data_IF_332942020078
#
_entry.id   IF_332942020078
#
_cell.length_a   1.000
_cell.length_b   1.000
_cell.length_c   1.000
_cell.angle_alpha   90.00
_cell.angle_beta   90.00
_cell.angle_gamma   90.00
#
_symmetry.space_group_name_H-M   'P 1'
#
loop_
_entity.id
_entity.type
_entity.pdbx_description
1 polymer ?
#
# COMPACT_ATOMS: atom_id res chain seq x y z
N UNK A 1 -18.32 -32.68 11.52
CA UNK A 1 -19.59 -32.26 11.08
C UNK A 1 -20.30 -33.12 9.45
N UNK A 2 -19.39 -33.40 8.70
CA UNK A 2 -19.67 -34.40 7.36
C UNK A 2 -20.78 -35.74 7.69
N UNK A 3 -19.90 -36.25 8.53
CA UNK A 3 -20.72 -37.51 9.36
C UNK A 3 -21.72 -37.57 9.49
N UNK A 4 -22.27 -35.78 10.35
CA UNK A 4 -23.43 -35.49 10.75
C UNK A 4 -24.22 -35.29 9.70
N UNK A 5 -23.77 -34.99 8.31
CA UNK A 5 -24.97 -34.55 7.09
C UNK A 5 -24.85 -35.94 6.13
N UNK A 6 -23.89 -36.83 6.86
CA UNK A 6 -24.15 -38.26 6.12
C UNK A 6 -24.79 -39.27 6.91
N UNK A 7 -25.90 -38.39 7.90
CA UNK A 7 -27.02 -38.95 8.92
C UNK A 7 -26.10 -40.00 9.95
N UNK A 8 -25.06 -40.61 9.98
CA UNK A 8 -24.25 -41.01 11.06
C UNK A 8 -25.19 -40.85 12.11
N UNK A 9 -25.09 -41.85 13.39
CA UNK A 9 -25.57 -41.87 14.75
C UNK A 9 -24.56 -41.46 15.44
N UNK A 10 -24.66 -40.36 16.57
CA UNK A 10 -23.90 -39.44 17.31
C UNK A 10 -23.03 -40.33 17.91
N UNK A 11 -23.11 -41.33 18.68
CA UNK A 11 -22.17 -42.52 19.28
C UNK A 11 -21.21 -42.85 18.30
N UNK A 12 -21.72 -43.34 17.03
CA UNK A 12 -20.75 -43.78 15.39
C UNK A 12 -19.83 -42.71 15.59
N UNK A 13 -20.00 -41.20 15.99
CA UNK A 13 -19.23 -40.04 15.38
C UNK A 13 -18.06 -40.16 16.55
N UNK A 14 -18.79 -40.22 17.53
CA UNK A 14 -17.70 -40.03 18.81
C UNK A 14 -16.91 -41.19 18.73
N UNK A 15 -17.19 -42.35 18.95
CA UNK A 15 -16.35 -43.32 18.57
C UNK A 15 -15.44 -43.10 17.40
N UNK A 16 -15.49 -42.44 15.80
CA UNK A 16 -14.81 -42.54 14.89
C UNK A 16 -13.82 -41.18 15.27
N UNK A 17 -14.30 -40.36 15.85
CA UNK A 17 -13.46 -39.30 16.15
C UNK A 17 -12.43 -38.89 17.52
N UNK A 18 -12.63 -40.09 18.73
CA UNK A 18 -12.15 -40.67 20.02
C UNK A 18 -13.24 -39.14 20.49
N UNK A 19 -13.60 -38.68 20.41
CA UNK A 19 -14.54 -36.81 21.15
C UNK A 19 -15.58 -37.65 22.22
N UNK A 20 -15.85 -37.11 23.40
CA UNK A 20 -16.92 -37.43 23.89
C UNK A 20 -18.09 -37.14 23.35
N UNK A 21 -19.28 -38.24 23.33
CA UNK A 21 -20.98 -37.82 22.67
C UNK A 21 -21.31 -36.99 23.26
N UNK A 22 -20.70 -36.30 24.66
CA UNK A 22 -21.87 -34.91 25.22
C UNK A 22 -21.11 -33.88 24.08
N UNK A 23 -19.81 -33.88 23.70
CA UNK A 23 -19.23 -32.82 22.75
C UNK A 23 -19.40 -32.85 21.63
N UNK A 24 -19.84 -33.97 21.09
CA UNK A 24 -20.28 -34.35 19.67
C UNK A 24 -21.95 -33.77 19.85
N UNK A 25 -22.90 -34.21 21.02
CA UNK A 25 -24.10 -33.39 20.62
C UNK A 25 -24.25 -31.67 20.99
N UNK A 26 -23.31 -31.44 22.04
CA UNK A 26 -23.05 -30.12 21.86
C UNK A 26 -22.90 -28.91 20.69
N UNK A 27 -21.76 -30.09 20.25
CA UNK A 27 -21.13 -29.40 18.66
C UNK A 27 -22.55 -29.53 17.21
N UNK A 28 -23.55 -30.27 17.36
CA UNK A 28 -24.36 -30.98 16.36
C UNK A 28 -25.22 -29.90 16.61
N UNK A 29 -26.22 -29.51 17.83
CA UNK A 29 -26.86 -28.66 18.53
C UNK A 29 -26.14 -27.34 17.95
N UNK A 30 -24.64 -27.09 18.46
CA UNK A 30 -24.67 -25.76 17.74
C UNK A 30 -24.70 -25.01 16.48
N UNK A 31 -24.47 -26.53 15.23
CA UNK A 31 -24.34 -26.53 13.79
C UNK A 31 -26.33 -26.35 13.74
N UNK A 32 -26.67 -27.04 14.40
CA UNK A 32 -28.53 -26.64 13.91
C UNK A 32 -29.19 -25.07 14.24
N UNK A 33 -28.24 -24.53 15.17
CA UNK A 33 -28.70 -23.29 15.67
C UNK A 33 -28.31 -22.35 14.80
N UNK A 34 -26.92 -22.09 14.34
CA UNK A 34 -26.04 -21.37 13.59
C UNK A 34 -25.84 -21.37 12.39
N UNK A 35 -26.02 -22.43 12.22
CA UNK A 35 -25.34 -23.29 10.88
C UNK A 35 -23.66 -23.25 10.55
N UNK A 36 -23.48 -23.10 12.08
CA UNK A 36 -21.57 -23.18 11.64
C UNK A 36 -21.52 -23.88 13.54
N UNK A 37 -20.21 -24.64 13.35
CA UNK A 37 -19.32 -24.64 14.74
C UNK A 37 -18.26 -24.40 15.05
N UNK A 38 -17.88 -23.02 14.47
CA UNK A 38 -16.86 -22.23 15.21
C UNK A 38 -17.60 -21.20 15.78
N UNK A 39 -17.19 -20.82 17.05
CA UNK A 39 -17.69 -19.70 17.78
C UNK A 39 -16.38 -18.40 16.93
N UNK A 40 -17.28 -17.44 16.60
CA UNK A 40 -16.54 -16.23 16.71
C UNK A 40 -16.95 -15.47 17.74
N UNK A 41 -15.44 -15.79 18.19
CA UNK A 41 -14.71 -15.03 19.10
C UNK A 41 -14.69 -13.32 18.87
N UNK A 42 -14.91 -12.31 19.24
CA UNK A 42 -14.61 -10.97 18.75
C UNK A 42 -13.91 -10.61 20.38
N UNK A 43 -12.86 -10.30 20.00
CA UNK A 43 -12.18 -9.82 21.16
C UNK A 43 -12.31 -7.92 20.73
N UNK A 44 -12.32 -7.13 22.16
CA UNK A 44 -11.99 -5.34 21.70
C UNK A 44 -10.81 -5.34 21.18
N UNK A 45 -11.08 -4.15 20.31
CA UNK A 45 -9.65 -3.97 19.81
C UNK A 45 -9.28 -3.07 20.14
N UNK A 46 -7.67 -2.88 20.62
CA UNK A 46 -7.05 -2.56 21.43
C UNK A 46 -6.87 -1.30 21.05
N UNK A 47 -6.91 -0.64 20.28
CA UNK A 47 -7.29 1.04 19.03
C UNK A 47 -8.01 1.00 19.03
N UNK A 48 -8.52 2.09 18.88
CA UNK A 48 -9.83 2.94 18.48
C UNK A 48 -9.58 3.67 17.61
N UNK A 49 -9.85 3.57 16.29
CA UNK A 49 -9.21 4.44 15.18
C UNK A 49 -9.16 5.91 15.35
N UNK A 50 -10.19 6.43 16.08
CA UNK A 50 -10.57 7.39 16.24
C UNK A 50 -9.79 8.59 16.75
N UNK A 51 -8.99 7.57 18.21
CA UNK A 51 -8.18 8.36 18.94
C UNK A 51 -6.59 8.11 17.62
N UNK A 52 -6.00 7.36 17.07
CA UNK A 52 -5.41 7.40 15.81
C UNK A 52 -5.44 8.10 15.22
N UNK A 53 -6.70 8.69 14.11
CA UNK A 53 -6.41 9.57 13.51
C UNK A 53 -6.35 10.82 14.48
N UNK A 54 -6.80 11.51 15.12
CA UNK A 54 -6.63 12.19 16.14
C UNK A 54 -4.86 12.82 16.52
N UNK A 55 -4.25 11.18 17.45
CA UNK A 55 -2.83 11.29 17.10
C UNK A 55 -2.05 11.52 16.16
N UNK A 56 -2.05 11.62 14.54
CA UNK A 56 -2.04 11.16 13.82
C UNK A 56 -1.77 12.90 13.18
N UNK A 57 -3.15 13.26 13.39
CA UNK A 57 -3.89 14.74 12.24
C UNK A 57 -2.35 16.08 13.49
N UNK A 58 -1.66 15.63 14.56
CA UNK A 58 -1.12 16.45 15.58
C UNK A 58 0.36 16.42 15.27
N UNK A 59 0.70 15.09 14.48
CA UNK A 59 1.86 15.15 13.74
C UNK A 59 2.47 15.66 11.98
N UNK A 60 2.90 16.55 11.65
CA UNK A 60 3.41 16.92 10.24
C UNK A 60 3.94 15.39 10.08
N UNK A 61 3.74 15.66 8.67
CA UNK A 61 3.65 14.38 7.85
C UNK A 61 5.17 13.78 8.00
N UNK A 62 5.43 13.16 9.16
CA UNK A 62 6.58 12.50 9.19
C UNK A 62 6.43 11.07 8.27
N UNK A 63 7.36 11.17 7.35
CA UNK A 63 7.13 9.63 6.63
C UNK A 63 7.84 8.48 7.45
N UNK A 64 6.75 8.11 7.53
CA UNK A 64 7.17 6.30 8.25
C UNK A 64 6.83 7.01 10.26
N UNK A 65 5.85 6.32 10.59
CA UNK A 65 5.97 5.94 12.21
C UNK A 65 7.53 5.07 12.65
N UNK A 66 8.42 5.76 12.92
CA UNK A 66 9.70 5.08 13.45
C UNK A 66 9.69 4.58 14.53
N UNK A 67 10.41 3.77 14.97
CA UNK A 67 10.68 3.16 16.59
C UNK A 67 11.18 3.83 17.04
N UNK A 68 11.23 5.10 17.41
CA UNK A 68 12.14 6.62 17.82
C UNK A 68 11.49 6.33 19.78
N UNK A 69 12.31 7.27 20.38
CA UNK A 69 12.04 7.62 21.84
C UNK A 69 10.39 8.15 22.06
N UNK A 70 10.29 8.37 21.19
CA UNK A 70 9.04 9.85 20.90
C UNK A 70 7.73 8.84 21.00
N UNK A 71 7.81 7.65 21.03
CA UNK A 71 6.35 6.41 20.99
C UNK A 71 5.68 5.88 22.65
N UNK A 72 6.72 6.04 23.67
CA UNK A 72 6.59 5.53 24.97
C UNK A 72 6.15 6.61 25.21
N UNK A 73 6.34 7.41 25.07
CA UNK A 73 5.46 9.06 25.83
C UNK A 73 3.97 9.91 24.97
N UNK A 74 4.01 8.62 24.01
CA UNK A 74 2.88 8.78 23.01
C UNK A 74 1.68 8.01 23.87
N UNK A 75 0.38 8.30 23.76
CA UNK A 75 -1.11 7.06 24.26
C UNK A 75 -1.06 5.72 23.42
N UNK A 76 -0.22 5.74 22.18
CA UNK A 76 0.14 4.59 21.18
C UNK A 76 1.04 4.00 21.75
N UNK A 77 2.10 4.53 22.89
CA UNK A 77 3.23 4.02 23.34
C UNK A 77 3.05 2.07 24.25
N UNK A 78 2.17 1.79 24.31
CA UNK A 78 1.44 0.14 24.45
C UNK A 78 1.27 -0.73 23.95
N UNK A 79 1.06 0.28 22.57
CA UNK A 79 0.67 -0.61 21.05
C UNK A 79 1.42 -0.99 20.29
N UNK A 80 1.34 -2.44 20.04
CA UNK A 80 2.73 -2.87 18.80
C UNK A 80 1.96 -1.88 17.57
N UNK A 81 3.39 -1.38 17.00
CA UNK A 81 3.77 -0.81 15.42
C UNK A 81 2.79 -1.36 14.50
N UNK A 82 2.79 -3.00 14.53
CA UNK A 82 1.85 -3.73 14.04
C UNK A 82 0.61 -3.32 13.73
N UNK A 83 0.14 -3.38 14.97
CA UNK A 83 -1.40 -3.33 15.46
C UNK A 83 -2.28 -1.92 14.68
N UNK A 84 -0.75 -0.71 15.02
CA UNK A 84 -1.38 0.87 14.85
C UNK A 84 -0.93 0.48 12.97
N UNK A 85 -0.49 0.04 12.02
CA UNK A 85 -0.40 -0.10 10.70
C UNK A 85 -0.91 -0.91 9.99
N UNK A 86 -1.71 -2.08 10.97
CA UNK A 86 -2.98 -2.15 10.36
C UNK A 86 -4.27 -1.72 10.73
N UNK A 87 -4.26 -1.32 11.73
CA UNK A 87 -5.76 -0.31 11.68
C UNK A 87 -5.71 1.35 10.94
N UNK A 88 -3.77 1.44 10.27
CA UNK A 88 -3.94 2.48 9.27
C UNK A 88 -4.55 1.90 8.12
N UNK A 89 -3.96 0.82 7.77
CA UNK A 89 -4.00 0.59 5.90
C UNK A 89 -5.71 -0.45 5.96
N UNK A 90 -5.96 -0.87 6.69
CA UNK A 90 -7.18 -1.76 6.59
C UNK A 90 -8.49 -0.66 7.25
N UNK A 91 -8.86 -0.21 8.10
CA UNK A 91 -9.50 0.50 9.11
C UNK A 91 -9.65 2.00 8.59
N UNK A 92 -8.55 2.75 8.69
CA UNK A 92 -8.48 3.84 8.18
C UNK A 92 -8.23 4.13 6.36
N UNK A 93 -8.01 3.40 5.92
CA UNK A 93 -7.51 3.38 4.42
C UNK A 93 -6.07 3.79 4.04
N UNK A 94 -5.02 4.34 4.86
CA UNK A 94 -3.87 5.28 4.97
C UNK A 94 -3.36 4.05 4.22
N UNK A 95 -2.53 5.00 2.82
CA UNK A 95 -1.63 4.14 1.72
C UNK A 95 -0.06 4.54 2.35
N UNK A 96 0.76 4.28 1.87
CA UNK A 96 2.18 4.43 2.23
C UNK A 96 2.23 4.60 1.06
N UNK A 97 2.72 6.34 0.85
CA UNK A 97 3.68 6.70 -0.45
C UNK A 97 5.05 7.08 -0.26
N UNK A 98 5.96 6.79 -1.14
CA UNK A 98 6.98 7.40 -1.10
C UNK A 98 7.33 9.25 -1.45
N UNK A 99 7.50 9.79 -0.69
CA UNK A 99 8.13 11.19 -1.11
C UNK A 99 8.47 11.38 -2.46
N UNK A 100 8.01 12.03 -3.06
CA UNK A 100 8.21 12.99 -4.44
C UNK A 100 9.63 13.54 -4.29
N UNK A 101 10.86 13.35 -4.94
CA UNK A 101 12.20 13.92 -4.90
C UNK A 101 12.19 15.57 -5.85
N UNK A 102 11.46 16.90 -5.23
CA UNK A 102 11.48 17.98 -5.41
C UNK A 102 12.42 19.12 -5.06
N UNK A 103 13.02 19.97 -5.72
CA UNK A 103 13.84 21.13 -5.74
C UNK A 103 13.25 21.99 -4.73
N UNK A 104 14.11 21.74 -3.55
CA UNK A 104 13.91 22.58 -2.59
C UNK A 104 13.80 24.65 -2.90
N UNK A 105 12.75 24.51 -2.87
CA UNK A 105 12.78 26.30 -3.23
C UNK A 105 12.89 26.96 -2.37
N UNK A 106 13.49 28.50 -2.46
CA UNK A 106 13.71 29.49 -2.00
C UNK A 106 12.20 30.57 -1.77
N UNK A 107 11.88 31.38 -1.25
CA UNK A 107 10.25 31.75 -1.46
C UNK A 107 10.55 33.08 -1.98
N UNK A 108 12.33 33.39 -2.41
CA UNK A 108 12.21 34.68 -3.45
C UNK A 108 12.38 33.82 -5.32
N UNK A 109 12.31 32.09 -5.04
CA UNK A 109 12.21 31.45 -5.83
C UNK A 109 10.49 30.96 -6.42
N UNK A 110 9.82 30.94 -5.47
CA UNK A 110 8.51 30.64 -5.44
C UNK A 110 7.60 31.93 -6.32
N UNK A 111 8.04 32.88 -5.95
CA UNK A 111 7.22 34.39 -5.81
C UNK A 111 7.86 34.43 -7.11
N UNK A 112 9.26 34.32 -7.73
CA UNK A 112 9.57 34.63 -9.34
C UNK A 112 8.91 33.35 -10.39
N UNK A 113 8.55 32.14 -9.88
CA UNK A 113 7.53 31.63 -10.71
C UNK A 113 6.54 31.83 -10.25
N UNK A 114 5.27 31.99 -9.97
CA UNK A 114 4.40 32.91 -9.69
C UNK A 114 4.01 34.17 -10.45
N UNK A 115 4.66 34.59 -10.31
CA UNK A 115 5.04 36.62 -11.39
C UNK A 115 5.45 35.78 -12.50
N UNK A 116 6.25 34.84 -12.85
CA UNK A 116 6.43 34.29 -14.07
C UNK A 116 5.11 33.84 -14.78
N UNK A 117 4.79 32.52 -13.81
CA UNK A 117 3.45 32.07 -14.43
C UNK A 117 1.69 32.93 -14.39
N UNK A 118 1.90 33.88 -13.82
CA UNK A 118 0.67 34.70 -13.95
C UNK A 118 0.87 35.67 -15.26
N UNK A 119 2.16 35.80 -15.56
CA UNK A 119 2.59 36.93 -16.69
C UNK A 119 2.12 36.16 -18.16
N UNK A 120 2.44 34.87 -17.94
CA UNK A 120 2.25 34.06 -19.34
C UNK A 120 0.95 33.70 -18.81
N UNK A 121 0.31 33.57 -18.34
CA UNK A 121 -1.38 33.27 -17.89
C UNK A 121 -2.42 33.29 -18.91
N UNK A 122 -2.43 34.52 -19.48
CA UNK A 122 -3.20 34.28 -20.38
C UNK A 122 -2.80 34.99 -22.29
N UNK A 123 -1.75 34.12 -21.90
CA UNK A 123 -1.36 34.00 -23.68
C UNK A 123 -1.57 33.05 -24.50
N UNK A 124 -1.99 33.77 -26.02
CA UNK A 124 -2.47 33.42 -26.74
C UNK A 124 -1.66 32.41 -27.57
N UNK A 125 -2.35 31.71 -28.21
CA UNK A 125 -1.75 30.35 -28.91
C UNK A 125 -0.44 30.67 -30.02
N UNK A 126 -0.52 32.18 -30.90
CA UNK A 126 0.13 32.76 -31.41
C UNK A 126 1.76 33.53 -30.77
N UNK A 127 1.43 33.84 -29.35
CA UNK A 127 2.35 34.19 -28.30
C UNK A 127 3.51 32.98 -27.87
N UNK A 128 3.15 31.72 -27.60
CA UNK A 128 3.07 30.53 -27.43
C UNK A 128 4.06 30.02 -28.56
N UNK A 129 3.63 30.25 -30.06
CA UNK A 129 4.81 30.07 -30.94
C UNK A 129 6.15 30.76 -31.27
N UNK A 130 5.83 31.84 -30.65
CA UNK A 130 6.99 32.74 -30.52
C UNK A 130 8.18 32.25 -29.83
N UNK A 131 7.73 31.27 -28.92
CA UNK A 131 8.90 31.16 -28.03
C UNK A 131 9.64 29.81 -28.32
N UNK A 132 10.86 29.53 -29.00
CA UNK A 132 11.72 28.52 -28.93
C UNK A 132 12.18 28.49 -27.33
N UNK A 133 12.18 26.94 -27.34
CA UNK A 133 12.96 26.48 -25.91
C UNK A 133 13.61 26.13 -26.35
N UNK A 134 15.00 26.08 -25.66
CA UNK A 134 16.66 25.02 -25.62
C UNK A 134 16.66 24.49 -24.42
N UNK A 135 16.33 23.32 -24.12
CA UNK A 135 17.12 22.68 -22.44
C UNK A 135 18.53 21.60 -23.46
N UNK A 136 19.14 21.76 -22.08
CA UNK A 136 20.49 20.90 -22.42
C UNK A 136 20.33 19.90 -21.25
N UNK A 137 19.84 18.52 -21.77
CA UNK A 137 19.69 17.14 -20.48
C UNK A 137 21.16 16.57 -20.95
N UNK A 138 21.50 15.65 -20.24
CA UNK A 138 22.43 15.05 -20.04
C UNK A 138 22.22 13.51 -20.26
N UNK A 139 22.16 12.66 -20.89
CA UNK A 139 22.10 11.49 -21.13
C UNK A 139 23.24 10.55 -20.45
N UNK A 140 23.28 9.40 -19.72
CA UNK A 140 24.22 8.46 -19.88
C UNK A 140 23.84 7.29 -20.29
N UNK A 141 24.91 6.82 -21.18
CA UNK A 141 24.63 5.69 -22.16
C UNK A 141 25.13 4.58 -21.49
N UNK A 142 24.63 4.00 -20.38
CA UNK A 142 25.35 2.59 -19.52
C UNK A 142 24.52 1.39 -20.86
N UNK A 143 25.53 0.68 -20.94
CA UNK A 143 24.94 -1.10 -21.52
C UNK A 143 24.49 -1.80 -20.01
N UNK A 144 23.12 -2.05 -20.35
CA UNK A 144 22.92 -2.87 -19.44
C UNK A 144 23.53 -4.42 -18.95
N UNK A 145 24.15 -4.40 -18.49
CA UNK A 145 24.58 -6.05 -17.63
C UNK A 145 22.73 -6.16 -17.04
N UNK A 146 22.39 -7.30 -17.75
CA UNK A 146 21.85 -8.10 -17.12
C UNK A 146 20.02 -7.94 -16.51
N UNK A 147 18.97 -8.19 -17.15
CA UNK A 147 17.83 -8.57 -16.53
C UNK A 147 16.68 -8.25 -16.99
N UNK A 148 15.78 -9.34 -17.70
CA UNK A 148 14.43 -9.84 -18.31
C UNK A 148 14.12 -9.36 -19.05
N UNK A 149 13.70 -11.16 -19.74
CA UNK A 149 13.03 -11.14 -20.84
C UNK A 149 11.52 -10.95 -21.01
N UNK A 150 11.11 -11.21 -22.62
CA UNK A 150 9.52 -11.08 -22.87
C UNK A 150 8.66 -12.08 -24.20
N UNK A 151 7.60 -12.12 -23.23
CA UNK A 151 7.21 -13.55 -23.98
C UNK A 151 6.12 -13.91 -25.57
N UNK A 152 6.78 -13.93 -26.35
CA UNK A 152 6.77 -15.02 -27.87
C UNK A 152 5.83 -14.30 -28.58
N UNK A 153 4.30 -14.72 -28.26
CA UNK A 153 2.77 -14.28 -28.67
C UNK A 153 2.55 -12.49 -28.83
N UNK A 154 3.99 -11.71 -28.18
CA UNK A 154 3.20 -10.39 -28.63
C UNK A 154 4.94 -9.60 -28.54
N UNK A 155 5.74 -9.65 -29.40
CA UNK A 155 7.07 -9.54 -29.76
C UNK A 155 7.31 -8.15 -30.35
N UNK A 156 6.25 -7.60 -30.97
CA UNK A 156 5.59 -6.81 -32.15
C UNK A 156 4.78 -5.79 -31.19
N UNK A 157 4.43 -5.75 -30.36
CA UNK A 157 3.85 -4.98 -29.32
C UNK A 157 4.67 -4.25 -28.52
N UNK A 158 4.21 -2.72 -28.67
CA UNK A 158 5.41 -1.65 -28.10
C UNK A 158 5.59 -1.77 -26.76
N UNK A 159 5.43 -2.67 -26.23
CA UNK A 159 5.79 -2.94 -24.89
C UNK A 159 7.06 -4.61 -24.62
N UNK A 160 7.15 -4.94 -25.25
CA UNK A 160 8.35 -5.65 -25.72
C UNK A 160 9.54 -6.02 -26.60
N UNK A 161 9.87 -4.45 -27.63
CA UNK A 161 10.88 -4.49 -28.62
C UNK A 161 11.58 -3.03 -27.93
N UNK A 162 12.60 -3.14 -28.08
CA UNK A 162 13.66 -2.07 -27.53
C UNK A 162 14.64 -2.13 -28.94
N UNK A 163 14.40 -0.71 -29.74
CA UNK A 163 15.34 -0.73 -30.99
C UNK A 163 16.77 0.67 -30.75
N UNK A 164 17.63 0.00 -30.44
CA UNK A 164 19.25 0.61 -29.79
C UNK A 164 19.21 1.56 -30.46
N UNK A 165 20.31 2.71 -30.08
CA UNK A 165 21.29 3.36 -30.15
C UNK A 165 21.79 4.15 -31.30
N UNK A 166 22.16 5.45 -30.96
CA UNK A 166 23.23 5.87 -32.34
C UNK A 166 25.00 6.20 -31.90
N UNK A 167 25.08 6.98 -30.94
CA UNK A 167 26.60 6.57 -30.39
C UNK A 167 26.75 6.39 -28.68
N UNK A 168 27.86 5.48 -28.94
CA UNK A 168 28.50 4.59 -27.54
C UNK A 168 29.58 6.42 -27.38
N UNK A 169 30.11 5.93 -26.33
CA UNK A 169 31.48 6.41 -26.18
C UNK A 169 31.77 7.76 -25.78
N UNK A 170 31.80 8.70 -24.86
CA UNK A 170 32.91 9.38 -24.73
C UNK A 170 33.74 10.73 -25.35
N UNK A 171 32.87 11.65 -24.86
CA UNK A 171 33.92 13.18 -25.25
C UNK A 171 34.74 13.08 -23.78
N UNK A 172 35.81 12.19 -24.62
CA UNK A 172 37.24 12.46 -23.73
C UNK A 172 38.01 13.35 -25.61
#
# INVERSE_FOLDING_TARGET
>A
IDLFKAEHELEHIAAQTGVNVRSVQGLVRRYKERGRTAYQLHFPSLVDPRTLKLSLGRRRPAPCLQPGKGRKTSPLGHVSLRCIQQVLHNDLGFKSYRARRKPLLTEKQKANRTKFCKSIREWDLEEWRTILRSHKAKFSVTESSGGGSTPHSNVYLPQYTVKTLKHPATFM
#
